data_IF_144205449467
#
_entry.id   IF_144205449467
#
_cell.length_a   1.000
_cell.length_b   1.000
_cell.length_c   1.000
_cell.angle_alpha   90.00
_cell.angle_beta   90.00
_cell.angle_gamma   90.00
#
_symmetry.space_group_name_H-M   'P 1'
#
loop_
_entity.id
_entity.type
_entity.pdbx_description
1 polymer ?
#
# COMPACT_ATOMS: atom_id res chain seq x y z
N UNK A 1 -4.45 -17.15 2.76
CA UNK A 1 -3.36 -16.84 3.21
C UNK A 1 -2.25 -17.38 2.16
N UNK A 2 -2.28 -18.64 1.60
CA UNK A 2 -1.38 -19.10 1.00
C UNK A 2 -1.53 -18.45 -0.37
N UNK A 3 -2.71 -18.90 -0.88
CA UNK A 3 -2.92 -18.67 -2.22
C UNK A 3 -2.82 -16.62 -2.53
N UNK A 4 -3.22 -15.57 -1.10
CA UNK A 4 -3.08 -14.43 -1.53
C UNK A 4 -1.55 -14.01 -1.56
N UNK A 5 -0.49 -14.62 -0.82
CA UNK A 5 1.14 -14.62 -1.27
C UNK A 5 1.37 -14.97 -2.63
N UNK A 6 0.86 -15.96 -2.83
CA UNK A 6 0.88 -16.15 -4.58
C UNK A 6 0.64 -15.78 -5.43
N UNK A 7 -0.42 -14.70 -5.58
CA UNK A 7 -0.73 -13.82 -5.92
C UNK A 7 -0.06 -12.18 -6.56
N UNK A 8 0.35 -12.24 -5.04
CA UNK A 8 1.36 -11.17 -4.86
C UNK A 8 2.68 -11.39 -5.41
N UNK A 9 2.90 -12.77 -5.09
CA UNK A 9 4.22 -12.39 -5.70
C UNK A 9 4.25 -12.75 -7.43
N UNK A 10 3.39 -13.51 -7.98
CA UNK A 10 2.85 -14.03 -9.35
C UNK A 10 2.81 -12.04 -9.92
N UNK A 11 2.11 -11.14 -8.94
CA UNK A 11 1.86 -9.78 -9.53
C UNK A 11 3.47 -9.10 -10.09
N UNK A 12 4.12 -9.64 -8.50
CA UNK A 12 5.49 -9.08 -7.95
C UNK A 12 6.44 -9.35 -9.53
N UNK A 13 6.24 -10.19 -10.01
CA UNK A 13 6.82 -11.64 -10.83
C UNK A 13 6.70 -10.75 -12.79
N UNK A 14 5.36 -10.93 -12.85
CA UNK A 14 4.79 -9.81 -13.77
C UNK A 14 5.28 -8.50 -13.43
N UNK A 15 4.97 -7.88 -13.08
CA UNK A 15 5.34 -6.06 -13.39
C UNK A 15 7.16 -6.09 -13.03
N UNK A 16 8.22 -7.15 -12.65
CA UNK A 16 9.22 -7.00 -12.66
C UNK A 16 9.52 -7.51 -14.87
N UNK A 17 9.11 -8.69 -15.63
CA UNK A 17 9.17 -8.96 -16.21
C UNK A 17 8.92 -8.38 -17.06
N UNK A 18 8.06 -7.33 -17.39
CA UNK A 18 7.56 -6.21 -17.89
C UNK A 18 8.20 -5.05 -18.08
N UNK A 19 8.67 -4.62 -16.80
CA UNK A 19 10.01 -3.29 -16.45
C UNK A 19 11.14 -3.55 -16.58
N UNK A 20 11.60 -4.58 -16.41
CA UNK A 20 12.88 -4.38 -15.81
C UNK A 20 13.66 -4.79 -17.56
N UNK A 21 13.40 -5.43 -18.78
CA UNK A 21 13.78 -5.68 -19.75
C UNK A 21 13.62 -4.22 -20.40
N UNK A 22 13.29 -3.37 -20.35
CA UNK A 22 13.27 -2.27 -21.09
C UNK A 22 14.08 -1.16 -20.70
N UNK A 23 14.57 -1.14 -19.15
CA UNK A 23 15.11 -0.27 -18.28
C UNK A 23 16.66 -0.90 -18.14
N UNK A 24 17.16 -2.32 -18.49
CA UNK A 24 18.31 -3.08 -18.68
C UNK A 24 18.72 -2.52 -19.98
N UNK A 25 17.65 -3.00 -20.94
CA UNK A 25 18.20 -2.41 -22.52
C UNK A 25 18.39 -1.03 -22.64
N UNK A 26 18.22 0.42 -21.85
CA UNK A 26 18.50 1.41 -21.73
C UNK A 26 19.92 1.96 -21.13
N UNK A 27 20.47 0.69 -20.40
CA UNK A 27 21.47 1.09 -19.68
C UNK A 27 21.33 1.37 -18.21
N UNK A 28 20.03 1.74 -17.75
CA UNK A 28 19.60 2.27 -17.00
C UNK A 28 19.89 1.86 -15.43
N UNK A 29 21.10 1.36 -15.26
CA UNK A 29 20.92 0.43 -14.31
C UNK A 29 20.86 1.23 -12.44
N UNK A 30 21.26 2.19 -12.32
CA UNK A 30 20.61 3.05 -10.76
C UNK A 30 18.72 3.05 -11.08
N UNK A 31 17.95 3.10 -12.02
CA UNK A 31 16.61 2.72 -12.09
C UNK A 31 16.20 1.89 -12.06
N UNK A 32 16.71 0.84 -12.84
CA UNK A 32 16.57 -0.88 -12.12
C UNK A 32 16.64 -1.28 -10.94
N UNK A 33 17.77 -0.55 -10.35
CA UNK A 33 18.23 -1.16 -9.44
C UNK A 33 17.02 -0.54 -7.84
N UNK A 34 16.53 0.75 -8.09
CA UNK A 34 15.77 1.31 -7.26
C UNK A 34 14.17 0.65 -7.86
N UNK A 35 14.07 0.79 -8.99
CA UNK A 35 12.69 -0.49 -8.93
C UNK A 35 12.34 -1.86 -8.48
N UNK A 36 13.33 -2.08 -8.97
CA UNK A 36 14.07 -3.36 -7.85
C UNK A 36 13.41 -3.70 -6.36
N UNK A 37 14.13 -2.53 -6.02
CA UNK A 37 14.30 -2.37 -4.66
C UNK A 37 12.77 -2.25 -3.80
N UNK A 38 12.08 -1.22 -4.44
CA UNK A 38 10.81 -0.71 -4.36
C UNK A 38 9.88 -1.65 -4.70
N UNK A 39 9.92 -2.81 -5.39
CA UNK A 39 8.68 -3.79 -5.34
C UNK A 39 9.32 -4.64 -4.57
N UNK A 40 10.32 -4.88 -4.21
CA UNK A 40 10.74 -5.83 -3.34
C UNK A 40 10.28 -5.67 -1.57
N UNK A 41 10.08 -4.16 -1.37
CA UNK A 41 10.00 -3.98 -0.32
C UNK A 41 8.36 -3.34 -0.29
N UNK A 42 7.29 -3.26 -1.25
CA UNK A 42 5.80 -3.41 -2.04
C UNK A 42 5.36 -4.69 -1.62
N UNK A 43 6.20 -5.67 -2.27
CA UNK A 43 6.13 -6.55 -1.90
C UNK A 43 5.54 -7.52 -0.53
N UNK A 44 6.75 -7.16 0.48
CA UNK A 44 6.80 -7.61 1.77
C UNK A 44 5.88 -6.84 2.72
N UNK A 45 5.50 -5.68 2.25
CA UNK A 45 4.60 -4.56 3.18
C UNK A 45 3.18 -5.23 2.68
N UNK A 46 2.72 -5.34 1.27
CA UNK A 46 1.59 -6.09 0.77
C UNK A 46 1.40 -7.14 1.20
N UNK A 47 2.37 -8.39 1.25
CA UNK A 47 2.13 -9.29 2.74
C UNK A 47 2.07 -9.14 4.08
N UNK A 48 2.81 -8.40 4.87
CA UNK A 48 2.50 -7.95 6.33
C UNK A 48 0.90 -7.35 6.08
N UNK A 49 0.85 -6.43 5.37
CA UNK A 49 -0.43 -6.39 5.56
C UNK A 49 -1.80 -6.43 5.24
N UNK A 50 -1.74 -8.16 4.33
CA UNK A 50 -2.37 -9.11 3.85
C UNK A 50 -2.54 -10.03 5.62
N UNK A 51 -1.32 -9.85 6.21
CA UNK A 51 -1.04 -10.85 7.04
C UNK A 51 -2.03 -10.70 8.01
N UNK A 52 -2.71 -9.44 8.22
CA UNK A 52 -3.92 -9.51 9.36
C UNK A 52 -3.25 -9.56 10.73
N UNK A 53 -1.79 -9.28 11.19
CA UNK A 53 -1.29 -8.98 12.64
C UNK A 53 -2.45 -8.31 12.89
N UNK A 54 -2.90 -8.71 14.08
CA UNK A 54 -4.29 -8.04 14.81
C UNK A 54 -3.68 -6.49 14.97
N UNK A 55 -3.42 -5.74 13.76
CA UNK A 55 -3.72 -4.05 14.12
C UNK A 55 -4.96 -4.06 14.16
N UNK A 56 -5.48 -3.72 15.14
CA UNK A 56 -6.50 -3.42 14.83
C UNK A 56 -7.14 -2.09 14.11
N UNK A 57 -8.31 -3.08 13.08
CA UNK A 57 -8.72 -2.40 11.98
C UNK A 57 -7.53 -0.67 11.15
N UNK A 58 -7.03 -0.97 10.06
CA UNK A 58 -6.37 -0.08 9.03
C UNK A 58 -6.94 1.48 9.26
N UNK A 59 -8.43 1.25 9.29
CA UNK A 59 -9.57 2.25 9.43
C UNK A 59 -9.42 2.79 11.11
N UNK A 60 -9.22 2.63 12.10
CA UNK A 60 -8.60 3.33 12.91
C UNK A 60 -8.11 4.48 12.82
N UNK A 61 -6.73 4.43 12.12
CA UNK A 61 -5.13 5.49 12.48
C UNK A 61 -6.04 6.37 11.58
N UNK A 62 -6.93 6.79 10.34
CA UNK A 62 -7.70 7.48 9.93
C UNK A 62 -8.97 7.82 10.24
N UNK A 63 -9.48 7.00 10.62
CA UNK A 63 -10.79 7.44 11.84
C UNK A 63 -10.36 7.83 13.12
N UNK A 64 -9.03 7.71 13.70
CA UNK A 64 -8.33 8.42 15.22
C UNK A 64 -8.30 9.96 14.57
N UNK A 65 -7.80 10.19 13.60
CA UNK A 65 -7.08 11.77 12.30
C UNK A 65 -8.64 12.34 12.05
N UNK A 66 -9.53 11.85 11.21
CA UNK A 66 -10.43 12.68 11.09
C UNK A 66 -11.67 12.79 11.88
N UNK A 67 -11.88 12.02 13.06
CA UNK A 67 -12.60 12.04 14.27
C UNK A 67 -12.41 13.39 14.98
N UNK A 68 -11.74 13.85 15.74
CA UNK A 68 -11.55 15.83 15.87
C UNK A 68 -11.94 16.34 14.70
N UNK A 69 -11.47 16.56 13.58
CA UNK A 69 -12.33 17.47 12.64
C UNK A 69 -13.63 17.10 12.29
N UNK A 70 -13.86 15.87 12.32
CA UNK A 70 -15.78 15.63 12.18
C UNK A 70 -16.02 16.20 13.28
N UNK A 71 -16.26 15.89 14.96
CA UNK A 71 -16.25 16.62 15.73
C UNK A 71 -16.35 18.29 15.49
N UNK A 72 -15.33 18.94 15.20
CA UNK A 72 -15.10 20.28 14.97
C UNK A 72 -16.01 20.70 13.84
N UNK A 73 -16.26 19.98 13.12
CA UNK A 73 -17.36 20.71 11.91
C UNK A 73 -18.94 20.26 12.45
N UNK A 74 -19.37 19.55 13.10
CA UNK A 74 -20.82 18.80 13.48
C UNK A 74 -20.95 20.23 14.56
N UNK A 75 -19.72 20.57 15.11
CA UNK A 75 -19.75 21.95 16.43
C UNK A 75 -20.07 22.74 15.73
N UNK A 76 -19.34 23.05 14.67
CA UNK A 76 -19.06 24.80 14.18
C UNK A 76 -20.56 24.97 13.24
N UNK A 77 -20.38 23.96 12.54
CA UNK A 77 -21.60 23.87 11.24
C UNK A 77 -23.66 23.83 12.06
N UNK A 78 -23.35 23.27 13.51
CA UNK A 78 -24.77 22.57 13.78
C UNK A 78 -25.68 22.07 13.01
N UNK A 79 -25.09 20.86 12.61
CA UNK A 79 -25.74 20.01 11.62
C UNK A 79 -26.40 18.91 12.59
N UNK A 80 -27.47 19.35 13.09
CA UNK A 80 -28.00 18.34 13.62
C UNK A 80 -29.07 17.36 12.65
N UNK A 81 -28.08 16.06 12.03
CA UNK A 81 -28.16 15.11 12.10
C UNK A 81 -29.77 14.50 12.52
N UNK A 82 -30.67 14.48 11.62
CA UNK A 82 -32.06 14.45 12.43
C UNK A 82 -32.45 12.57 11.89
#
# INVERSE_FOLDING_TARGET
MLLTIIIVVTLALIAMLFELPPLIKKSFTKEAFAYSFMLIIGSILSVIALRDIHIPSTMRVPEMMYKPLYEWMQHTFNVKDG
#
